data_IF_012533127317
#
_entry.id   IF_012533127317
#
_cell.length_a   1.000
_cell.length_b   1.000
_cell.length_c   1.000
_cell.angle_alpha   90.00
_cell.angle_beta   90.00
_cell.angle_gamma   90.00
#
_symmetry.space_group_name_H-M   'P 1'
#
loop_
_entity.id
_entity.type
_entity.pdbx_description
1 polymer ?
#
# COMPACT_ATOMS: atom_id res chain seq x y z
N UNK A 1 -24.94 33.10 -24.26
CA UNK A 1 -25.51 32.19 -24.91
C UNK A 1 -24.03 31.08 -24.09
N UNK A 2 -24.55 30.50 -22.87
CA UNK A 2 -23.47 29.45 -21.77
C UNK A 2 -23.63 28.35 -22.70
N UNK A 3 -22.63 27.33 -23.37
CA UNK A 3 -22.76 26.16 -23.53
C UNK A 3 -23.00 25.48 -22.39
N UNK A 4 -24.05 24.03 -22.58
CA UNK A 4 -24.56 23.30 -21.63
C UNK A 4 -23.43 22.30 -21.11
N UNK A 5 -23.42 22.60 -19.90
CA UNK A 5 -22.30 21.34 -19.47
C UNK A 5 -22.38 20.08 -19.76
N UNK A 6 -21.14 19.73 -19.91
CA UNK A 6 -20.97 18.47 -20.84
C UNK A 6 -21.65 17.42 -19.65
N UNK A 7 -22.64 16.82 -19.31
CA UNK A 7 -23.11 15.76 -18.55
C UNK A 7 -21.67 14.89 -18.48
N UNK A 8 -21.12 14.40 -17.77
CA UNK A 8 -19.81 13.63 -17.50
C UNK A 8 -21.06 11.82 -17.76
N UNK A 9 -20.28 11.36 -19.00
CA UNK A 9 -21.23 10.60 -19.78
C UNK A 9 -20.73 9.49 -19.01
N UNK A 10 -20.99 9.06 -18.02
CA UNK A 10 -20.57 7.85 -17.30
C UNK A 10 -20.93 6.41 -18.10
N UNK A 11 -19.82 6.08 -19.31
CA UNK A 11 -20.27 5.20 -19.76
C UNK A 11 -20.22 3.81 -18.70
N UNK A 12 -21.43 2.96 -18.51
CA UNK A 12 -21.24 2.21 -17.96
C UNK A 12 -20.70 1.19 -18.63
N UNK A 13 -18.95 0.48 -18.34
CA UNK A 13 -18.76 -0.20 -19.43
C UNK A 13 -19.49 -1.45 -19.19
N UNK A 14 -20.29 -2.02 -20.19
CA UNK A 14 -20.66 -3.56 -20.11
C UNK A 14 -19.61 -4.47 -19.38
N UNK A 15 -20.34 -5.54 -18.81
CA UNK A 15 -19.65 -6.20 -17.66
C UNK A 15 -18.79 -7.32 -18.72
N UNK A 16 -18.44 -7.38 -20.09
CA UNK A 16 -17.48 -7.66 -20.83
C UNK A 16 -16.06 -7.20 -20.75
N UNK A 17 -15.91 -5.53 -20.90
CA UNK A 17 -14.78 -5.26 -21.00
C UNK A 17 -14.60 -5.35 -19.39
N UNK A 18 -14.86 -5.63 -18.26
CA UNK A 18 -14.75 -5.92 -16.75
C UNK A 18 -14.06 -7.52 -17.30
N UNK A 19 -14.56 -8.22 -17.86
CA UNK A 19 -13.95 -10.19 -18.02
C UNK A 19 -12.87 -9.81 -18.84
N UNK A 20 -12.62 -9.19 -19.84
CA UNK A 20 -11.28 -8.76 -20.68
C UNK A 20 -10.28 -8.31 -19.57
N UNK A 21 -10.79 -7.23 -19.33
CA UNK A 21 -9.43 -6.58 -18.28
C UNK A 21 -9.04 -7.56 -17.40
N UNK A 22 -9.85 -8.01 -16.87
CA UNK A 22 -9.22 -9.44 -15.52
C UNK A 22 -8.55 -10.70 -16.25
N UNK A 23 -8.97 -11.09 -17.50
CA UNK A 23 -8.37 -11.91 -18.26
C UNK A 23 -6.88 -11.28 -18.88
N UNK A 24 -6.84 -9.80 -18.93
CA UNK A 24 -5.27 -9.56 -19.43
C UNK A 24 -4.30 -9.34 -18.07
N UNK A 25 -5.07 -9.12 -16.93
CA UNK A 25 -4.22 -9.12 -15.81
C UNK A 25 -3.54 -10.35 -15.49
N UNK A 26 -4.40 -11.30 -15.78
CA UNK A 26 -4.23 -12.64 -15.66
C UNK A 26 -3.23 -12.98 -16.04
N UNK A 27 -3.05 -12.96 -17.79
CA UNK A 27 -2.20 -13.34 -18.69
C UNK A 27 -0.93 -12.07 -18.12
N UNK A 28 -0.90 -11.01 -18.03
CA UNK A 28 0.49 -9.80 -17.39
C UNK A 28 0.91 -10.74 -15.87
N UNK A 29 0.30 -11.02 -14.87
CA UNK A 29 0.96 -11.75 -13.87
C UNK A 29 1.68 -13.16 -14.74
N UNK A 30 1.43 -13.70 -15.43
CA UNK A 30 1.84 -14.95 -16.15
C UNK A 30 3.21 -14.47 -16.84
N UNK A 31 2.87 -13.58 -17.85
CA UNK A 31 4.19 -12.88 -18.13
C UNK A 31 5.37 -12.37 -17.76
N UNK A 32 4.96 -11.77 -16.56
CA UNK A 32 5.56 -11.07 -15.47
C UNK A 32 5.98 -12.26 -14.45
N UNK A 33 5.99 -13.56 -14.63
CA UNK A 33 6.18 -14.12 -13.43
C UNK A 33 7.41 -14.28 -12.61
N UNK A 34 8.29 -13.89 -13.12
CA UNK A 34 9.70 -13.81 -12.37
C UNK A 34 9.67 -12.16 -11.74
N UNK A 35 9.30 -11.37 -12.18
CA UNK A 35 8.98 -10.29 -11.99
C UNK A 35 8.42 -9.84 -10.46
N UNK A 36 9.25 -8.95 -9.70
CA UNK A 36 8.59 -8.35 -8.32
C UNK A 36 7.76 -7.57 -8.55
N UNK A 37 6.78 -7.54 -7.92
CA UNK A 37 5.33 -6.77 -7.96
C UNK A 37 6.08 -5.24 -7.77
N UNK A 38 6.55 -4.50 -6.79
CA UNK A 38 7.49 -3.87 -6.66
C UNK A 38 8.13 -3.24 -7.44
N UNK A 39 8.70 -3.74 -8.54
CA UNK A 39 10.18 -3.29 -9.54
C UNK A 39 9.48 -3.74 -10.73
N UNK A 40 7.99 -3.77 -11.26
CA UNK A 40 7.71 -4.43 -12.66
C UNK A 40 5.94 -3.15 -12.47
N UNK A 41 6.48 -2.12 -13.39
CA UNK A 41 4.91 -1.50 -13.78
C UNK A 41 3.85 -2.09 -13.84
N UNK A 42 4.34 -3.38 -15.06
CA UNK A 42 2.90 -4.11 -15.84
C UNK A 42 2.47 -4.83 -14.49
N UNK A 43 3.34 -5.49 -14.14
CA UNK A 43 3.22 -6.62 -12.64
C UNK A 43 2.26 -5.81 -11.49
N UNK A 44 2.39 -4.78 -11.29
CA UNK A 44 1.91 -3.55 -10.45
C UNK A 44 0.04 -3.45 -10.71
N UNK A 45 0.63 -2.99 -12.03
CA UNK A 45 -1.18 -2.40 -12.69
C UNK A 45 -2.07 -3.89 -12.82
N UNK A 46 -1.11 -5.01 -12.85
CA UNK A 46 -2.32 -6.03 -13.36
C UNK A 46 -2.43 -6.36 -11.78
N UNK A 47 -1.61 -6.25 -10.91
CA UNK A 47 -1.92 -6.84 -9.30
C UNK A 47 -3.09 -6.06 -9.07
N UNK A 48 -3.06 -4.90 -8.87
CA UNK A 48 -3.76 -3.82 -8.31
C UNK A 48 -5.23 -3.74 -9.15
N UNK A 49 -5.36 -3.92 -10.32
CA UNK A 49 -6.58 -4.68 -11.47
C UNK A 49 -7.11 -5.84 -10.65
N UNK A 50 -6.46 -6.82 -10.42
CA UNK A 50 -7.17 -8.13 -9.56
C UNK A 50 -7.42 -7.97 -8.27
N UNK A 51 -6.56 -6.90 -7.60
CA UNK A 51 -7.47 -6.18 -6.31
C UNK A 51 -9.01 -5.43 -6.23
N UNK A 52 -8.48 -4.77 -6.84
CA UNK A 52 -9.72 -4.15 -7.12
C UNK A 52 -11.60 -4.84 -7.57
N UNK A 53 -11.07 -5.99 -8.80
CA UNK A 53 -12.00 -6.53 -9.29
C UNK A 53 -12.10 -7.66 -7.98
N UNK A 54 -11.61 -7.95 -6.72
CA UNK A 54 -11.65 -8.82 -5.93
C UNK A 54 -11.36 -10.28 -6.41
N UNK A 55 -10.68 -9.83 -7.40
CA UNK A 55 -9.78 -11.65 -7.88
C UNK A 55 -8.34 -12.11 -6.48
N UNK A 56 -8.19 -11.35 -5.90
CA UNK A 56 -6.72 -11.33 -5.52
C UNK A 56 -7.06 -10.58 -4.09
N UNK A 57 -6.51 -11.28 -2.95
CA UNK A 57 -6.63 -10.70 -1.45
C UNK A 57 -5.56 -9.70 -1.52
N UNK A 58 -4.76 -9.01 -1.17
CA UNK A 58 -3.72 -8.64 -0.56
C UNK A 58 -2.99 -9.24 0.25
N UNK A 59 -1.81 -9.36 0.24
CA UNK A 59 -1.69 -10.10 1.65
C UNK A 59 -1.67 -8.94 3.41
N UNK A 60 -2.17 -9.68 3.97
CA UNK A 60 -2.97 -9.14 5.16
C UNK A 60 -1.57 -8.66 6.08
N UNK A 61 -0.23 -9.16 5.88
CA UNK A 61 0.86 -8.91 6.60
C UNK A 61 1.24 -8.24 5.63
N UNK A 62 2.32 -6.88 6.13
CA UNK A 62 3.47 -6.52 5.67
C UNK A 62 4.45 -7.73 5.37
N UNK A 63 5.49 -7.16 4.49
CA UNK A 63 6.85 -8.18 3.91
C UNK A 63 7.62 -8.37 5.34
N UNK A 64 7.65 -7.45 6.50
CA UNK A 64 8.87 -7.64 7.56
C UNK A 64 7.85 -8.49 8.48
N UNK A 65 6.34 -8.18 8.40
CA UNK A 65 5.95 -9.17 9.33
C UNK A 65 5.31 -10.66 9.21
N UNK A 66 5.67 -10.95 7.61
CA UNK A 66 5.66 -12.29 7.22
C UNK A 66 7.19 -13.01 7.32
N UNK A 67 8.17 -12.11 7.36
CA UNK A 67 9.22 -12.55 7.12
C UNK A 67 9.65 -13.18 8.72
N UNK A 68 9.32 -12.31 9.93
CA UNK A 68 9.02 -12.31 11.25
C UNK A 68 8.65 -13.46 11.60
N UNK A 69 7.30 -13.62 11.08
CA UNK A 69 6.48 -14.97 11.27
C UNK A 69 6.53 -16.43 10.69
N UNK A 70 7.66 -16.32 9.63
CA UNK A 70 8.61 -17.12 9.37
C UNK A 70 10.28 -17.98 9.84
N UNK A 71 10.54 -16.89 10.54
CA UNK A 71 11.45 -16.67 11.09
C UNK A 71 12.76 -16.41 10.30
N UNK A 72 12.47 -15.61 9.33
CA UNK A 72 12.96 -15.66 8.17
C UNK A 72 13.79 -13.79 8.67
N UNK A 73 14.96 -13.78 8.30
CA UNK A 73 15.17 -12.63 8.24
C UNK A 73 15.08 -11.82 7.05
N UNK A 74 14.00 -10.60 7.48
CA UNK A 74 14.37 -9.92 6.42
C UNK A 74 14.92 -8.84 6.00
N UNK A 75 15.26 -8.88 4.22
CA UNK A 75 16.12 -8.25 3.43
C UNK A 75 16.18 -6.27 3.90
N UNK A 76 17.30 -6.04 4.16
CA UNK A 76 17.23 -4.79 4.28
C UNK A 76 17.77 -4.20 3.48
N UNK A 77 17.68 -3.91 2.27
CA UNK A 77 17.95 -3.47 0.90
C UNK A 77 18.34 -2.43 1.34
N UNK A 78 20.10 -2.10 1.00
CA UNK A 78 20.79 -1.02 1.23
C UNK A 78 20.15 0.13 0.47
N UNK A 79 19.19 -0.48 -0.83
CA UNK A 79 18.21 0.61 -1.53
C UNK A 79 16.87 1.41 -1.35
N UNK A 80 16.23 0.45 -0.03
CA UNK A 80 15.59 0.90 0.75
C UNK A 80 16.03 2.17 1.83
N UNK A 81 17.26 2.48 1.97
CA UNK A 81 18.00 3.73 3.06
C UNK A 81 18.49 4.55 1.98
N UNK A 82 18.10 4.62 0.23
CA UNK A 82 19.26 5.48 -0.49
C UNK A 82 18.11 6.59 -1.22
N UNK A 83 17.53 7.06 -0.70
CA UNK A 83 16.93 8.49 -0.90
C UNK A 83 16.26 8.84 0.84
N UNK A 84 16.84 8.33 1.38
CA UNK A 84 16.72 9.41 2.67
C UNK A 84 18.42 9.92 2.91
N UNK A 85 18.58 11.08 2.02
CA UNK A 85 19.32 11.89 2.69
C UNK A 85 19.30 11.98 4.10
N UNK A 86 20.55 11.41 5.21
CA UNK A 86 19.96 10.88 6.32
C UNK A 86 20.63 13.21 6.45
N UNK A 87 19.79 13.77 6.54
CA UNK A 87 19.66 15.22 7.16
C UNK A 87 19.89 14.20 8.74
N UNK A 88 21.06 14.30 9.29
CA UNK A 88 21.41 14.01 10.48
C UNK A 88 20.40 14.48 11.69
N UNK A 89 18.82 13.85 11.73
CA UNK A 89 18.07 14.40 12.63
C UNK A 89 18.17 14.42 13.97
N UNK A 90 18.82 15.33 14.71
CA UNK A 90 19.50 15.66 15.75
C UNK A 90 18.67 14.60 17.16
N UNK A 91 19.82 13.86 17.92
CA UNK A 91 19.14 12.85 18.46
C UNK A 91 17.93 13.47 19.60
N UNK A 92 18.06 14.38 20.03
CA UNK A 92 17.01 15.07 20.71
C UNK A 92 15.56 15.35 19.87
N UNK A 93 15.76 15.46 18.59
CA UNK A 93 14.19 15.22 18.09
C UNK A 93 13.71 14.00 17.98
N UNK A 94 14.53 12.92 17.76
CA UNK A 94 13.64 11.76 18.49
C UNK A 94 13.41 11.40 19.87
N UNK A 95 14.04 11.77 20.56
CA UNK A 95 13.39 11.32 22.20
C UNK A 95 12.26 12.50 22.14
N UNK A 96 12.20 13.45 21.77
CA UNK A 96 10.90 14.48 21.83
C UNK A 96 9.80 14.08 21.31
N UNK A 97 9.96 13.56 20.14
CA UNK A 97 8.63 12.79 19.41
C UNK A 97 8.40 11.45 20.24
N UNK A 98 9.27 10.45 20.60
CA UNK A 98 9.14 9.47 21.55
C UNK A 98 8.60 9.90 23.13
N UNK A 99 8.70 11.26 23.23
CA UNK A 99 8.41 11.78 24.63
C UNK A 99 6.71 12.06 24.53
N UNK A 100 6.79 12.54 23.02
CA UNK A 100 5.13 12.95 22.68
C UNK A 100 4.20 11.89 22.55
N UNK A 101 5.11 10.52 21.67
CA UNK A 101 3.98 9.55 21.41
C UNK A 101 3.82 8.79 22.86
N UNK A 102 4.46 8.88 23.76
CA UNK A 102 4.40 8.19 25.38
C UNK A 102 3.27 9.16 25.78
N UNK A 103 3.31 10.38 25.53
CA UNK A 103 2.02 11.11 26.39
C UNK A 103 0.75 11.02 25.57
N UNK A 104 0.71 11.07 24.54
CA UNK A 104 -0.50 10.48 23.60
C UNK A 104 -1.15 8.88 23.87
N UNK A 105 -0.57 7.99 24.53
CA UNK A 105 -0.58 6.75 24.38
C UNK A 105 -1.09 6.78 26.18
N UNK A 106 -0.56 7.58 26.86
CA UNK A 106 -1.34 7.57 28.62
C UNK A 106 -2.09 8.02 28.43
N UNK A 107 -2.95 8.86 28.20
CA UNK A 107 -3.47 9.98 27.56
C UNK A 107 -5.08 9.19 27.03
N UNK A 108 -4.73 8.38 26.04
CA UNK A 108 -5.82 7.80 25.38
C UNK A 108 -6.39 6.46 26.66
N UNK A 109 -4.96 6.01 27.51
CA UNK A 109 -5.62 4.64 28.54
C UNK A 109 -6.44 5.24 29.47
N UNK A 110 -5.84 6.46 29.74
CA UNK A 110 -6.80 7.62 31.17
C UNK A 110 -8.00 8.08 30.48
N UNK A 111 -8.23 7.75 29.12
CA UNK A 111 -9.76 8.28 28.45
C UNK A 111 -10.67 7.30 28.50
N UNK A 112 -9.92 6.07 28.56
CA UNK A 112 -10.60 4.84 28.01
C UNK A 112 -11.02 3.49 29.12
N UNK A 113 -10.33 4.79 30.75
CA UNK A 113 -10.80 4.13 31.75
C UNK A 113 -11.77 5.60 32.45
N UNK A 114 -12.13 6.77 32.44
CA UNK A 114 -13.11 7.44 32.75
C UNK A 114 -14.45 7.21 32.17
N UNK A 115 -14.42 6.34 30.95
CA UNK A 115 -15.53 6.06 30.53
C UNK A 115 -16.84 5.06 30.88
N UNK A 116 -15.91 4.43 32.01
CA UNK A 116 -16.57 3.16 32.26
C UNK A 116 -16.77 3.15 33.65
#
# INVERSE_FOLDING_TARGET
MRPPPIADTFVSTSGICEHSVIDLAHALMQVHRDCRVQHCAWKQVAYRTLVHYRRLQPPRWSPRERAHLRGVEFPVSAADYSTFTHNEVPVATFEQVLAGLNELANDARHHDRSDR
#
